data_IF_465325372499
#
_entry.id   IF_465325372499
#
_cell.length_a   1.000
_cell.length_b   1.000
_cell.length_c   1.000
_cell.angle_alpha   90.00
_cell.angle_beta   90.00
_cell.angle_gamma   90.00
#
_symmetry.space_group_name_H-M   'P 1'
#
loop_
_entity.id
_entity.type
_entity.pdbx_description
1 polymer ?
#
# COMPACT_ATOMS: atom_id res chain seq x y z
N UNK A 1 -11.25 1.02 -28.15
CA UNK A 1 -10.35 2.13 -28.76
C UNK A 1 -10.35 2.72 -27.80
N UNK A 2 -9.48 3.33 -26.67
CA UNK A 2 -8.96 4.25 -25.83
C UNK A 2 -8.89 4.97 -26.36
N UNK A 3 -9.60 6.76 -26.59
CA UNK A 3 -8.93 8.01 -26.93
C UNK A 3 -7.88 8.50 -25.86
N UNK A 4 -6.56 8.87 -26.21
CA UNK A 4 -5.89 9.69 -25.27
C UNK A 4 -6.84 10.85 -24.36
N UNK A 5 -7.02 11.47 -23.34
CA UNK A 5 -7.42 12.41 -23.06
C UNK A 5 -6.99 13.49 -23.66
N UNK A 6 -7.80 14.90 -23.86
CA UNK A 6 -7.93 16.08 -24.43
C UNK A 6 -6.64 17.10 -23.68
N UNK A 7 -6.06 18.06 -24.09
CA UNK A 7 -5.14 18.69 -23.07
C UNK A 7 -6.05 19.84 -22.22
N UNK A 8 -7.23 19.99 -22.55
CA UNK A 8 -8.05 20.82 -21.80
C UNK A 8 -8.80 19.40 -20.21
N UNK A 9 -8.49 18.14 -20.35
CA UNK A 9 -8.85 17.63 -19.21
C UNK A 9 -8.22 17.53 -17.79
N UNK A 10 -6.70 17.86 -18.89
CA UNK A 10 -5.06 18.16 -17.50
C UNK A 10 -5.60 19.15 -16.89
N UNK A 11 -5.99 20.07 -17.74
CA UNK A 11 -6.42 21.14 -16.51
C UNK A 11 -7.58 21.61 -15.65
N UNK A 12 -8.52 20.59 -15.40
CA UNK A 12 -9.33 20.85 -14.18
C UNK A 12 -8.51 20.47 -13.26
N UNK A 13 -8.92 21.19 -12.05
CA UNK A 13 -8.81 20.75 -10.61
C UNK A 13 -9.14 19.61 -10.25
N UNK A 14 -8.64 19.17 -9.11
CA UNK A 14 -9.11 17.61 -8.95
C UNK A 14 -10.23 17.49 -8.18
N UNK A 15 -11.00 16.52 -8.42
CA UNK A 15 -12.48 16.60 -6.96
C UNK A 15 -12.24 16.76 -6.52
N UNK A 16 -12.78 17.85 -5.32
CA UNK A 16 -12.90 17.98 -4.30
C UNK A 16 -12.22 16.93 -3.36
N UNK A 17 -12.60 15.73 -3.43
CA UNK A 17 -12.67 14.68 -2.62
C UNK A 17 -11.28 13.88 -2.81
N UNK A 18 -9.97 14.36 -3.46
CA UNK A 18 -8.77 13.19 -3.46
C UNK A 18 -8.04 13.93 -2.77
N UNK A 19 -7.10 13.29 -1.79
CA UNK A 19 -5.89 13.95 -2.03
C UNK A 19 -4.98 12.78 -1.55
N UNK A 20 -4.06 13.89 -2.52
CA UNK A 20 -2.62 13.13 -3.35
C UNK A 20 -1.72 13.26 -2.31
N UNK A 21 -0.59 12.25 -1.67
CA UNK A 21 0.29 12.39 -0.96
C UNK A 21 1.81 11.89 -1.19
N UNK A 22 2.27 13.03 -1.96
CA UNK A 22 3.98 12.55 -2.35
C UNK A 22 4.72 12.58 -1.62
N UNK A 23 5.30 12.20 -1.55
CA UNK A 23 7.03 11.93 -0.50
C UNK A 23 7.01 13.62 -0.62
N UNK A 24 7.43 15.21 0.41
CA UNK A 24 8.40 15.77 0.34
C UNK A 24 9.26 15.34 1.13
N UNK A 25 10.83 15.99 0.49
CA UNK A 25 11.70 15.31 0.97
C UNK A 25 12.14 16.26 2.50
N UNK A 26 10.51 17.32 2.82
CA UNK A 26 11.46 18.59 3.66
C UNK A 26 10.28 18.38 5.02
N UNK A 27 9.02 17.91 4.42
CA UNK A 27 8.05 17.53 5.81
C UNK A 27 7.66 16.78 6.16
N UNK A 28 8.05 16.40 7.64
CA UNK A 28 7.12 14.95 8.73
C UNK A 28 6.04 14.88 8.49
N UNK A 29 5.86 13.40 8.35
CA UNK A 29 4.31 13.08 8.22
C UNK A 29 3.53 13.50 9.00
N UNK A 30 4.37 13.96 10.36
CA UNK A 30 3.68 13.97 11.37
C UNK A 30 2.41 15.55 11.25
N UNK A 31 2.86 16.42 10.52
CA UNK A 31 2.22 17.56 10.11
C UNK A 31 1.55 17.41 9.24
N UNK A 32 0.85 16.73 8.71
CA UNK A 32 -0.21 16.78 7.53
C UNK A 32 -1.23 15.67 8.08
N UNK A 33 -1.29 14.53 8.45
CA UNK A 33 -1.96 13.56 9.13
C UNK A 33 -3.11 13.58 9.95
N UNK A 34 -2.69 14.59 11.02
CA UNK A 34 -3.53 15.01 11.38
C UNK A 34 -4.83 16.30 11.25
N UNK A 35 -3.91 16.53 9.98
CA UNK A 35 -4.89 17.93 9.19
C UNK A 35 -6.12 17.18 8.21
N UNK A 36 -5.08 16.37 7.54
CA UNK A 36 -6.50 15.20 6.97
C UNK A 36 -7.20 14.59 7.64
N UNK A 37 -7.17 13.87 8.83
CA UNK A 37 -7.84 13.53 9.75
C UNK A 37 -9.15 14.90 10.15
N UNK A 38 -8.64 15.79 10.35
CA UNK A 38 -9.75 16.86 11.32
C UNK A 38 -10.05 18.35 9.96
N UNK A 39 -9.64 18.17 8.85
CA UNK A 39 -10.10 19.80 8.31
C UNK A 39 -11.70 19.21 7.79
N UNK A 40 -12.22 19.60 7.42
CA UNK A 40 -13.69 19.57 7.06
C UNK A 40 -14.29 19.32 5.97
N UNK A 41 -13.83 18.86 4.89
CA UNK A 41 -13.55 17.90 3.95
C UNK A 41 -13.04 16.56 3.46
N UNK A 42 -14.30 15.41 4.08
CA UNK A 42 -13.77 14.08 4.52
C UNK A 42 -13.06 13.95 3.08
N UNK A 43 -11.98 14.20 3.09
CA UNK A 43 -11.35 13.04 1.52
C UNK A 43 -11.60 11.67 1.76
N UNK A 44 -12.82 11.25 1.02
CA UNK A 44 -13.04 9.88 0.84
C UNK A 44 -12.42 8.98 0.38
N UNK A 45 -11.32 9.18 -0.32
CA UNK A 45 -10.00 8.64 -0.89
C UNK A 45 -8.66 9.31 -0.59
N UNK A 46 -7.58 8.33 -0.37
CA UNK A 46 -6.20 8.78 -0.31
C UNK A 46 -5.26 8.00 -1.15
N UNK A 47 -4.54 8.48 -1.89
CA UNK A 47 -3.18 7.74 -2.91
C UNK A 47 -2.26 8.29 -1.80
N UNK A 48 -1.28 7.37 -1.36
CA UNK A 48 -0.16 7.18 -0.86
C UNK A 48 0.95 6.69 -2.18
N UNK A 49 1.68 7.52 -2.69
CA UNK A 49 3.30 7.38 -3.17
C UNK A 49 3.85 7.19 -2.16
N UNK A 50 4.94 5.63 -2.43
CA UNK A 50 5.71 5.84 -1.44
C UNK A 50 5.68 5.90 0.14
N UNK A 51 4.59 5.06 0.99
CA UNK A 51 4.69 5.35 2.19
C UNK A 51 5.69 4.60 3.10
N UNK A 52 6.47 5.21 4.24
CA UNK A 52 7.08 4.51 4.93
C UNK A 52 6.21 4.40 6.24
N UNK A 53 6.68 2.25 5.88
CA UNK A 53 5.77 2.22 7.14
C UNK A 53 6.41 2.22 8.31
N UNK A 54 8.15 1.84 7.92
CA UNK A 54 9.19 1.95 9.25
C UNK A 54 9.89 3.64 8.86
N UNK A 55 10.07 4.31 9.84
CA UNK A 55 11.45 5.28 9.64
C UNK A 55 11.83 5.22 10.89
N UNK A 56 13.42 4.66 10.98
CA UNK A 56 14.17 4.52 11.94
C UNK A 56 13.84 3.17 12.76
N UNK A 57 13.90 3.67 14.57
CA UNK A 57 12.97 3.05 15.33
C UNK A 57 11.56 3.09 15.15
N UNK A 58 10.87 3.46 14.42
CA UNK A 58 9.58 4.14 14.56
C UNK A 58 8.40 3.20 13.46
N UNK A 59 7.13 2.36 14.06
CA UNK A 59 6.53 1.92 12.87
C UNK A 59 5.59 3.40 13.19
N UNK A 60 4.73 3.40 11.65
CA UNK A 60 3.74 4.51 11.34
C UNK A 60 2.72 3.51 10.88
N UNK A 61 2.50 2.43 10.97
CA UNK A 61 0.67 1.48 10.46
C UNK A 61 -0.65 2.45 11.73
N UNK A 62 -0.21 2.87 12.82
CA UNK A 62 -1.08 3.37 13.93
C UNK A 62 -2.23 4.70 13.02
N UNK A 63 -1.46 5.42 12.02
CA UNK A 63 -2.17 6.48 11.95
C UNK A 63 -2.93 5.61 10.91
N UNK A 64 -2.66 4.47 10.07
CA UNK A 64 -3.49 3.74 8.68
C UNK A 64 -4.47 3.41 9.58
N UNK A 65 -4.47 2.52 10.51
CA UNK A 65 -5.19 2.05 11.52
C UNK A 65 -6.29 2.74 11.93
N UNK A 66 -6.14 3.94 12.15
CA UNK A 66 -7.18 5.08 12.85
C UNK A 66 -7.63 5.45 11.43
N UNK A 67 -7.57 4.74 10.47
CA UNK A 67 -8.30 5.59 9.49
C UNK A 67 -9.85 5.45 9.15
N UNK A 68 -10.74 6.04 9.00
CA UNK A 68 -12.39 5.88 8.76
C UNK A 68 -12.62 4.75 7.93
N UNK A 69 -13.76 4.03 7.95
CA UNK A 69 -13.67 2.94 7.44
C UNK A 69 -14.24 3.23 6.17
N UNK A 70 -14.84 4.69 6.14
CA UNK A 70 -15.71 5.72 4.69
C UNK A 70 -14.20 6.02 3.78
N UNK A 71 -12.93 6.01 3.92
CA UNK A 71 -11.72 6.29 3.64
C UNK A 71 -11.54 4.99 2.47
N UNK A 72 -11.23 5.19 0.98
CA UNK A 72 -10.63 4.46 0.52
C UNK A 72 -9.49 4.91 0.16
N UNK A 73 -8.13 3.64 0.47
CA UNK A 73 -6.81 4.28 0.02
C UNK A 73 -6.55 3.47 -0.77
N UNK A 74 -5.28 3.76 -1.83
CA UNK A 74 -4.60 3.46 -2.47
C UNK A 74 -3.05 3.86 -2.10
N UNK A 75 -2.08 2.41 -2.10
CA UNK A 75 -1.05 2.47 -2.08
C UNK A 75 -0.01 2.43 -3.55
N UNK A 76 0.48 3.05 -3.52
CA UNK A 76 1.28 2.98 -5.04
C UNK A 76 3.26 2.68 -4.54
N UNK A 77 3.62 1.26 -4.16
CA UNK A 77 4.55 1.12 -3.76
C UNK A 77 5.56 0.13 -4.53
N UNK A 78 6.81 0.08 -4.27
CA UNK A 78 7.67 -0.83 -4.78
C UNK A 78 7.77 -1.62 -3.73
N UNK A 79 7.85 -3.04 -4.82
CA UNK A 79 7.63 -4.55 -3.97
C UNK A 79 9.40 -4.98 -3.28
N UNK A 80 10.20 -3.99 -3.71
CA UNK A 80 11.62 -3.89 -3.43
C UNK A 80 11.95 -2.71 -2.26
N UNK A 81 10.63 -1.92 -1.54
CA UNK A 81 10.82 -1.04 -0.67
C UNK A 81 11.53 -1.47 0.98
N UNK A 82 12.29 -1.41 1.32
CA UNK A 82 12.98 -1.86 2.76
C UNK A 82 12.71 -0.95 3.69
N UNK A 83 11.22 -0.02 3.27
CA UNK A 83 10.65 1.09 4.21
C UNK A 83 9.54 0.60 4.52
N UNK A 84 9.03 -0.19 3.38
CA UNK A 84 7.10 -0.55 3.40
C UNK A 84 7.24 -2.20 2.42
N UNK A 85 7.96 -3.04 3.36
CA UNK A 85 7.52 -4.35 3.46
C UNK A 85 6.63 -5.14 2.70
N UNK A 86 6.72 -5.57 2.06
CA UNK A 86 4.96 -6.22 1.48
C UNK A 86 4.58 -7.42 2.07
N UNK A 87 5.06 -8.02 2.73
CA UNK A 87 4.83 -8.90 4.34
C UNK A 87 3.61 -7.78 5.23
N UNK A 88 4.12 -6.58 5.74
CA UNK A 88 3.99 -5.93 7.15
C UNK A 88 2.68 -4.93 5.92
N UNK A 89 3.03 -4.08 5.19
CA UNK A 89 2.12 -3.87 4.37
C UNK A 89 0.19 -4.63 4.10
N UNK A 90 0.83 -5.98 3.36
CA UNK A 90 -0.01 -7.14 3.26
C UNK A 90 -1.04 -7.20 4.83
N UNK A 91 -0.22 -7.14 6.19
CA UNK A 91 -1.00 -7.36 7.59
C UNK A 91 -1.89 -5.62 7.75
N UNK A 92 -1.17 -5.05 7.86
CA UNK A 92 -1.48 -3.69 8.22
C UNK A 92 -2.88 -3.50 7.15
N UNK A 93 -3.02 -3.64 5.93
CA UNK A 93 -3.93 -3.78 5.49
C UNK A 93 -5.06 -4.33 5.64
N UNK A 94 -4.80 -5.54 6.01
CA UNK A 94 -6.07 -6.84 6.44
C UNK A 94 -6.69 -6.13 7.71
N UNK A 95 -6.07 -5.20 8.82
CA UNK A 95 -5.91 -4.93 10.12
C UNK A 95 -6.95 -3.70 9.82
N UNK A 96 -6.54 -2.67 8.71
CA UNK A 96 -7.08 -1.12 8.17
C UNK A 96 -9.15 -1.86 8.69
N UNK A 97 -9.69 -0.51 8.99
CA UNK A 97 -10.89 -0.19 8.86
C UNK A 97 -11.18 0.32 7.25
N UNK A 98 -10.23 0.91 7.22
CA UNK A 98 -10.55 1.81 5.72
C UNK A 98 -9.91 0.36 4.46
N UNK A 99 -11.25 0.48 3.03
CA UNK A 99 -11.04 0.01 1.83
C UNK A 99 -9.75 -0.11 1.45
N UNK A 100 -8.69 -0.97 0.91
CA UNK A 100 -7.19 -1.01 0.31
C UNK A 100 -6.84 -1.24 -1.28
N UNK A 101 -6.44 -0.68 -2.00
CA UNK A 101 -5.83 -0.88 -2.96
C UNK A 101 -4.29 -0.76 -3.26
N UNK A 102 -3.87 -1.89 -4.05
CA UNK A 102 -2.38 -1.51 -3.85
C UNK A 102 -2.42 -2.23 -5.49
N UNK A 103 -0.96 -0.94 -5.99
CA UNK A 103 -0.33 -1.15 -7.32
C UNK A 103 1.25 -1.39 -6.86
N UNK A 104 1.47 -2.54 -7.06
CA UNK A 104 2.72 -3.11 -6.60
C UNK A 104 3.61 -2.97 -7.59
N UNK A 105 4.87 -1.69 -7.52
CA UNK A 105 5.92 -1.68 -8.64
C UNK A 105 6.64 -2.65 -8.61
N UNK A 106 6.80 -3.54 -9.70
CA UNK A 106 7.96 -4.39 -9.33
C UNK A 106 9.45 -3.89 -9.29
N UNK A 107 10.59 -4.17 -9.27
CA UNK A 107 11.88 -3.97 -8.39
C UNK A 107 11.81 -2.79 -8.06
N UNK A 108 10.54 -1.68 -7.64
CA UNK A 108 10.90 -0.50 -6.98
C UNK A 108 11.62 -0.35 -5.91
N UNK A 109 11.78 0.66 -5.52
CA UNK A 109 12.65 0.67 -3.66
C UNK A 109 11.83 1.82 -3.19
N UNK A 110 11.87 2.26 -2.26
CA UNK A 110 11.50 3.14 -1.91
C UNK A 110 11.42 5.07 -2.73
N UNK A 111 12.08 4.94 -3.63
CA UNK A 111 12.61 6.37 -4.24
C UNK A 111 11.58 5.72 -5.86
N UNK A 112 11.64 4.98 -6.00
CA UNK A 112 11.06 3.91 -7.45
C UNK A 112 12.25 4.32 -8.36
N UNK A 113 13.47 4.45 -7.99
CA UNK A 113 14.92 4.43 -8.62
C UNK A 113 14.78 3.23 -9.76
N UNK A 114 14.65 3.46 -11.08
CA UNK A 114 14.92 2.15 -11.63
C UNK A 114 16.04 3.05 -12.69
N UNK A 115 16.81 2.33 -13.73
CA UNK A 115 17.63 2.23 -14.61
C UNK A 115 17.54 1.44 -15.79
N UNK A 116 17.21 2.36 -16.58
CA UNK A 116 17.77 3.50 -16.99
C UNK A 116 16.66 4.86 -16.76
N UNK A 117 17.41 5.78 -16.58
CA UNK A 117 15.83 6.63 -16.20
C UNK A 117 15.06 7.05 -16.64
N UNK A 118 14.79 7.01 -18.38
CA UNK A 118 13.42 6.50 -18.86
C UNK A 118 12.76 5.23 -18.47
N UNK A 119 12.97 4.25 -17.72
CA UNK A 119 12.05 3.43 -17.25
C UNK A 119 11.65 3.94 -15.96
N UNK A 120 12.00 5.14 -15.27
CA UNK A 120 11.25 5.80 -13.78
C UNK A 120 10.39 6.08 -14.55
N UNK A 121 10.86 7.31 -15.21
CA UNK A 121 9.73 8.28 -15.93
C UNK A 121 8.64 7.88 -16.31
N UNK A 122 8.60 6.36 -17.34
CA UNK A 122 7.32 5.67 -17.78
C UNK A 122 6.72 4.86 -16.56
N UNK A 123 7.39 4.41 -16.21
CA UNK A 123 6.59 3.66 -15.15
C UNK A 123 5.81 4.94 -13.85
N UNK A 124 6.29 5.77 -13.25
CA UNK A 124 5.71 6.99 -12.59
C UNK A 124 4.32 7.71 -13.46
N UNK A 125 5.16 7.40 -14.54
CA UNK A 125 3.83 7.95 -15.82
C UNK A 125 2.49 7.38 -15.45
N UNK A 126 2.58 6.09 -15.64
CA UNK A 126 1.42 4.90 -16.04
C UNK A 126 1.15 4.70 -14.81
N UNK A 127 1.52 4.32 -13.17
CA UNK A 127 1.06 4.63 -12.36
C UNK A 127 0.43 5.68 -11.61
N UNK A 128 0.53 7.39 -11.97
CA UNK A 128 -0.14 8.47 -12.09
C UNK A 128 -1.43 8.36 -12.92
N UNK A 129 -1.49 7.54 -13.88
CA UNK A 129 -2.64 7.52 -14.75
C UNK A 129 -3.62 6.23 -14.05
N UNK A 130 -2.84 4.93 -13.21
CA UNK A 130 -3.72 3.80 -12.89
C UNK A 130 -4.51 4.73 -11.42
N UNK A 131 -3.75 5.88 -11.11
CA UNK A 131 -4.28 6.27 -9.54
C UNK A 131 -5.07 7.32 -10.02
N UNK A 132 -5.11 7.59 -11.21
CA UNK A 132 -6.13 8.83 -11.53
C UNK A 132 -7.34 8.00 -12.21
N UNK A 133 -7.50 7.22 -12.57
CA UNK A 133 -8.33 6.32 -12.98
C UNK A 133 -9.04 5.23 -11.89
N UNK A 134 -8.02 4.64 -10.88
CA UNK A 134 -8.79 4.53 -9.70
C UNK A 134 -9.69 5.70 -8.46
N UNK A 135 -9.12 7.23 -8.60
CA UNK A 135 -9.99 8.12 -8.02
C UNK A 135 -11.33 8.18 -8.99
N UNK A 136 -11.24 7.93 -10.48
CA UNK A 136 -12.79 8.22 -11.07
C UNK A 136 -13.83 6.87 -10.86
N UNK A 137 -12.92 5.93 -10.82
CA UNK A 137 -13.31 4.34 -10.24
C UNK A 137 -13.07 3.55 -10.22
N UNK A 138 -13.43 2.41 -9.04
CA UNK A 138 -12.48 1.57 -8.36
C UNK A 138 -13.69 0.05 -8.06
N UNK A 139 -12.95 -0.80 -8.39
CA UNK A 139 -13.98 -2.27 -7.84
C UNK A 139 -13.50 -2.56 -6.76
N UNK A 140 -14.35 -2.51 -5.68
CA UNK A 140 -14.39 -3.06 -4.03
C UNK A 140 -13.59 -4.39 -4.13
N UNK A 141 -13.89 -5.30 -5.04
CA UNK A 141 -13.84 -6.70 -4.68
C UNK A 141 -12.03 -7.18 -5.81
N UNK A 142 -11.72 -6.13 -6.48
CA UNK A 142 -10.42 -6.04 -7.19
C UNK A 142 -9.87 -5.28 -6.74
N UNK A 143 -8.35 -5.45 -5.98
CA UNK A 143 -8.18 -4.84 -5.00
C UNK A 143 -6.33 -4.39 -5.21
N UNK A 144 -5.63 -5.48 -6.45
CA UNK A 144 -4.55 -5.56 -6.34
C UNK A 144 -3.83 -5.11 -7.60
N UNK A 145 -2.98 -4.79 -8.28
CA UNK A 145 -2.15 -4.55 -9.70
C UNK A 145 -0.77 -4.70 -9.72
N UNK A 146 -0.38 -5.54 -10.68
CA UNK A 146 0.89 -5.44 -10.49
C UNK A 146 1.24 -4.25 -12.15
N UNK A 147 2.64 -3.46 -11.60
CA UNK A 147 2.87 -2.49 -12.56
C UNK A 147 4.77 -3.13 -12.70
N UNK A 148 5.16 -3.45 -13.90
CA UNK A 148 6.51 -3.59 -14.28
C UNK A 148 6.78 -3.13 -15.38
N UNK A 149 8.21 -3.42 -15.98
CA UNK A 149 8.91 -3.02 -16.93
C UNK A 149 8.67 -4.42 -17.99
N UNK A 150 8.48 -4.41 -19.31
CA UNK A 150 9.30 -5.54 -20.22
C UNK A 150 10.02 -5.04 -20.82
N UNK A 151 11.43 -5.69 -20.62
CA UNK A 151 12.68 -5.66 -21.01
C UNK A 151 12.77 -5.32 -22.84
N UNK A 152 12.10 -7.24 -22.91
CA UNK A 152 12.34 -7.19 -24.52
C UNK A 152 11.31 -6.07 -25.11
N UNK A 153 10.35 -5.41 -24.71
CA UNK A 153 9.72 -4.69 -25.54
C UNK A 153 9.43 -2.58 -25.27
N UNK A 154 10.96 -2.83 -24.19
CA UNK A 154 11.10 -1.71 -23.30
C UNK A 154 10.44 -0.84 -23.56
N UNK A 155 9.07 -1.30 -22.77
CA UNK A 155 8.11 -0.48 -22.34
C UNK A 155 7.22 -0.56 -20.80
N UNK A 156 6.18 -0.17 -20.01
CA UNK A 156 5.64 -0.69 -18.98
C UNK A 156 4.25 -1.48 -19.41
N UNK A 157 4.20 -2.46 -18.56
CA UNK A 157 3.43 -3.62 -18.33
C UNK A 157 2.53 -3.65 -17.30
N UNK A 158 1.32 -3.88 -17.07
CA UNK A 158 0.66 -3.66 -16.29
C UNK A 158 -0.72 -4.82 -16.13
N UNK A 159 -0.51 -5.67 -14.86
CA UNK A 159 -2.23 -6.48 -15.31
C UNK A 159 -3.25 -5.49 -15.03
N UNK A 160 -4.64 -6.50 -15.31
CA UNK A 160 -5.65 -6.22 -14.94
C UNK A 160 -6.12 -5.98 -13.40
N UNK A 161 -6.60 -4.94 -12.36
CA UNK A 161 -7.25 -5.12 -11.14
C UNK A 161 -7.93 -6.63 -10.94
N UNK A 162 -7.23 -7.02 -9.63
CA UNK A 162 -7.40 -8.84 -9.34
C UNK A 162 -8.45 -8.84 -8.02
N UNK A 163 -8.39 -9.46 -7.38
CA UNK A 163 -9.07 -10.04 -6.06
C UNK A 163 -7.81 -10.27 -5.49
N UNK A 164 -7.83 -9.75 -4.30
CA UNK A 164 -6.79 -9.91 -3.48
C UNK A 164 -6.30 -11.46 -3.15
N UNK A 165 -5.15 -12.29 -3.23
CA UNK A 165 -4.64 -13.40 -3.14
C UNK A 165 -5.34 -14.33 -1.59
N UNK A 166 -6.16 -14.95 -1.93
CA UNK A 166 -6.84 -15.55 -0.92
C UNK A 166 -5.67 -16.46 -0.08
N UNK A 167 -5.47 -15.94 0.77
CA UNK A 167 -4.09 -17.08 1.54
C UNK A 167 -5.14 -18.28 1.85
N UNK A 168 -4.55 -19.30 2.48
CA UNK A 168 -4.99 -20.74 3.16
C UNK A 168 -6.09 -20.05 3.77
N UNK A 169 -7.17 -19.93 4.52
CA UNK A 169 -7.93 -20.23 5.94
C UNK A 169 -7.07 -20.55 7.20
N UNK A 170 -7.29 -18.98 7.80
CA UNK A 170 -6.37 -19.23 8.85
C UNK A 170 -6.83 -20.04 9.83
N UNK A 171 -6.40 -21.63 9.83
CA UNK A 171 -6.44 -22.66 10.42
C UNK A 171 -5.63 -22.01 12.16
N UNK A 172 -6.42 -22.37 13.07
CA UNK A 172 -5.93 -21.84 14.26
C UNK A 172 -4.72 -22.50 14.71
N UNK A 173 -3.78 -21.63 14.26
CA UNK A 173 -2.53 -22.85 14.87
C UNK A 173 -2.42 -22.59 15.99
N UNK A 174 -2.65 -23.67 16.87
CA UNK A 174 -2.31 -24.16 18.09
C UNK A 174 -1.10 -24.05 18.73
N UNK A 175 0.12 -23.36 18.42
CA UNK A 175 1.74 -23.90 19.24
C UNK A 175 1.60 -24.35 20.69
N UNK A 176 2.04 -25.93 20.48
CA UNK A 176 2.30 -26.72 21.53
C UNK A 176 3.61 -26.43 21.70
N UNK A 177 4.32 -25.52 22.85
CA UNK A 177 5.42 -26.11 23.82
C UNK A 177 5.77 -26.37 24.66
N UNK A 178 6.37 -27.62 24.42
CA UNK A 178 7.15 -28.98 25.58
C UNK A 178 8.33 -28.12 26.20
N UNK A 179 8.08 -28.45 27.05
CA UNK A 179 9.23 -27.69 28.03
C UNK A 179 10.03 -28.94 28.64
N UNK A 180 10.99 -29.55 27.72
CA UNK A 180 11.54 -30.50 28.42
C UNK A 180 13.05 -29.76 29.01
N UNK A 181 12.39 -29.52 30.72
CA UNK A 181 13.70 -29.32 31.91
C UNK A 181 13.31 -30.29 32.77
N UNK A 182 14.37 -31.42 32.62
CA UNK A 182 14.65 -32.30 33.92
C UNK A 182 15.17 -31.92 35.06
N UNK A 183 15.32 -30.61 34.93
CA UNK A 183 15.94 -30.51 36.23
C UNK A 183 14.95 -29.54 37.55
N UNK A 184 14.10 -29.09 37.25
CA UNK A 184 12.90 -28.51 38.29
C UNK A 184 11.85 -29.23 38.62
N UNK A 185 12.10 -28.96 39.79
CA UNK A 185 10.95 -29.69 40.72
C UNK A 185 9.79 -28.87 40.50
N UNK A 186 8.76 -29.64 39.43
CA UNK A 186 7.42 -29.09 39.02
C UNK A 186 7.86 -28.27 37.86
N UNK A 187 8.31 -28.88 37.11
CA UNK A 187 8.36 -28.18 35.44
C UNK A 187 7.93 -29.07 34.38
N UNK A 188 6.84 -29.08 34.06
CA UNK A 188 6.13 -29.88 32.68
C UNK A 188 5.64 -29.39 32.55
N UNK A 189 5.21 -28.09 31.24
CA UNK A 189 3.66 -28.17 31.29
C UNK A 189 3.48 -27.87 29.75
N UNK A 190 2.60 -28.25 29.58
CA UNK A 190 2.00 -28.24 27.87
C UNK A 190 0.77 -26.72 28.09
N UNK A 191 1.53 -25.60 27.71
CA UNK A 191 0.44 -24.72 27.35
C UNK A 191 0.65 -24.17 25.64
N UNK A 192 -0.67 -24.38 25.39
CA UNK A 192 -1.30 -24.21 23.84
C UNK A 192 -2.13 -22.90 24.23
N UNK A 193 -1.61 -22.19 22.93
CA UNK A 193 -2.13 -20.82 22.72
C UNK A 193 -2.70 -20.59 21.19
N UNK A 194 -3.74 -20.15 21.52
CA UNK A 194 -4.68 -20.02 20.03
C UNK A 194 -4.77 -18.73 19.77
N UNK A 195 -4.54 -18.07 18.49
CA UNK A 195 -4.04 -17.03 17.46
C UNK A 195 -4.87 -16.67 16.70
#
# INVERSE_FOLDING_TARGET
MIRNPSPEEITRPPPRDLTLLAPSSSLSTRDWLPQVLFDTVEASKLVMFTYPLVRGLKERYEELLALHPNVDVLFVLGDSDPLCHEMHLKAIRQRMRARTWWVRMIDGDHALWYDPPQKRDALCNVAGQIAAMWNVARDPLLTELTLGWDDAANQPTWTAWMAPPTGPPREATTINVNILNSGLHGGGGNFSFGI
#
